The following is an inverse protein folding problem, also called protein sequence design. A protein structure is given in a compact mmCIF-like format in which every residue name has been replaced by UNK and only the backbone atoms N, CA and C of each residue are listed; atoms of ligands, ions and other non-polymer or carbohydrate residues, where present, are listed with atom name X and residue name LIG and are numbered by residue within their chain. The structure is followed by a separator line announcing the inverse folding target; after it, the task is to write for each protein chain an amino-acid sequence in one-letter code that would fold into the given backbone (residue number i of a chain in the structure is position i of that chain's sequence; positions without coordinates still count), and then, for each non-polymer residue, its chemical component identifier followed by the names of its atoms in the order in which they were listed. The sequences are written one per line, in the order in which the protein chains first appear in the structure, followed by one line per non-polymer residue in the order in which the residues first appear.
data_IF_091489901678
#
_entry.id   IF_091489901678
#
_cell.length_a   1.000
_cell.length_b   1.000
_cell.length_c   1.000
_cell.angle_alpha   90.00
_cell.angle_beta   90.00
_cell.angle_gamma   90.00
#
_symmetry.space_group_name_H-M   'P 1'
#
loop_
_entity.id
_entity.type
_entity.pdbx_description
1 polymer ?
#
# COMPACT_ATOMS: atom_id res chain seq x y z
N UNK A 1 10.13 35.01 11.17
CA UNK A 1 10.25 33.63 10.21
C UNK A 1 8.98 32.87 10.32
N UNK A 2 8.00 32.67 9.59
CA UNK A 2 6.66 31.99 9.96
C UNK A 2 7.11 30.69 10.08
N UNK A 3 7.34 29.43 11.09
CA UNK A 3 8.05 28.32 11.59
C UNK A 3 6.23 27.50 10.74
N UNK A 4 6.42 27.15 9.49
CA UNK A 4 5.33 26.53 8.93
C UNK A 4 5.69 25.25 9.30
N UNK A 5 4.67 24.99 10.45
CA UNK A 5 4.50 23.29 11.19
C UNK A 5 3.51 22.89 9.93
N UNK A 6 4.72 21.70 9.27
CA UNK A 6 3.80 20.19 8.56
C UNK A 6 2.86 19.78 9.64
N UNK A 7 1.58 20.36 10.26
CA UNK A 7 0.81 19.47 10.46
C UNK A 7 0.49 18.04 9.51
N UNK A 8 1.42 16.82 9.55
CA UNK A 8 0.95 15.91 8.59
C UNK A 8 0.12 14.80 9.38
N UNK A 9 -1.18 14.61 9.27
CA UNK A 9 -2.40 13.73 9.40
C UNK A 9 -1.90 12.41 9.48
N UNK A 10 -1.39 11.79 10.49
CA UNK A 10 -0.97 10.46 9.93
C UNK A 10 -2.21 9.36 10.64
N UNK A 11 -2.76 8.16 9.80
CA UNK A 11 -3.56 7.28 9.63
C UNK A 11 -3.09 5.95 10.02
N UNK A 12 -3.24 5.41 11.19
CA UNK A 12 -2.77 4.09 11.78
C UNK A 12 -3.46 3.06 11.31
N UNK A 13 -3.45 2.07 10.59
CA UNK A 13 -4.04 1.17 10.21
C UNK A 13 -3.39 -0.44 10.87
N UNK A 14 -3.91 -1.23 10.41
CA UNK A 14 -3.91 -2.77 10.68
C UNK A 14 -2.24 -2.80 10.01
N UNK A 15 -2.13 -3.90 9.88
CA UNK A 15 -0.36 -4.41 9.30
C UNK A 15 -1.41 -5.17 7.92
N UNK A 16 -0.38 -4.91 6.99
CA UNK A 16 -1.11 -5.59 5.80
C UNK A 16 0.18 -6.17 4.99
N UNK A 17 -0.19 -6.88 3.91
CA UNK A 17 0.97 -7.80 3.03
C UNK A 17 1.30 -6.72 2.11
N UNK A 18 1.84 -7.05 0.88
CA UNK A 18 2.41 -6.42 -0.36
C UNK A 18 1.14 -6.02 -1.29
N UNK A 19 0.69 -5.43 -2.24
CA UNK A 19 0.05 -5.19 -2.84
C UNK A 19 0.30 -6.14 -4.42
N UNK A 20 -0.89 -6.68 -5.64
CA UNK A 20 -0.59 -7.56 -6.61
C UNK A 20 0.46 -7.25 -7.31
N UNK A 21 0.92 -6.41 -8.19
CA UNK A 21 2.18 -6.12 -8.90
C UNK A 21 3.25 -6.80 -7.69
N UNK A 22 3.54 -6.28 -6.81
CA UNK A 22 4.91 -6.21 -6.02
C UNK A 22 5.09 -7.75 -6.16
N UNK A 23 4.00 -8.13 -5.63
CA UNK A 23 3.71 -9.78 -5.55
C UNK A 23 4.09 -10.72 -6.39
N UNK A 24 3.52 -10.36 -7.82
CA UNK A 24 3.76 -10.77 -9.44
C UNK A 24 5.10 -10.86 -9.38
N UNK A 25 5.91 -9.54 -9.32
CA UNK A 25 6.74 -9.11 -9.54
C UNK A 25 8.72 -9.72 -8.65
N UNK A 26 8.17 -9.87 -7.20
CA UNK A 26 8.71 -10.46 -6.32
C UNK A 26 8.51 -12.24 -6.60
N UNK A 27 7.64 -12.64 -6.88
CA UNK A 27 7.60 -14.32 -6.70
C UNK A 27 6.79 -15.15 -7.93
N UNK A 28 6.57 -14.44 -8.86
CA UNK A 28 6.10 -14.83 -10.67
C UNK A 28 7.04 -14.89 -11.98
N UNK A 29 7.56 -15.54 -11.85
CA UNK A 29 8.93 -15.43 -12.88
C UNK A 29 8.00 -15.33 -14.36
N UNK A 30 6.56 -15.34 -14.38
CA UNK A 30 5.81 -14.98 -15.91
C UNK A 30 4.99 -13.78 -15.82
N UNK A 31 5.20 -12.91 -14.71
CA UNK A 31 4.53 -11.72 -14.02
C UNK A 31 3.18 -11.90 -14.37
N UNK A 32 2.76 -12.81 -14.37
CA UNK A 32 1.02 -13.30 -13.92
C UNK A 32 0.58 -13.70 -12.78
N UNK A 33 -0.42 -13.66 -12.47
CA UNK A 33 -1.05 -14.69 -11.06
C UNK A 33 -1.71 -15.88 -11.64
N UNK A 34 -1.63 -17.10 -11.03
CA UNK A 34 -2.28 -18.41 -11.20
C UNK A 34 -3.96 -17.87 -11.48
N UNK A 35 -4.30 -18.30 -12.65
CA UNK A 35 -5.85 -18.07 -12.82
C UNK A 35 -6.75 -18.38 -11.81
N UNK A 36 -6.81 -19.30 -10.98
CA UNK A 36 -7.30 -19.74 -9.77
C UNK A 36 -7.57 -18.60 -9.17
N UNK A 37 -6.04 -18.10 -8.66
CA UNK A 37 -6.53 -16.86 -7.87
C UNK A 37 -6.30 -15.68 -8.48
N UNK A 38 -5.97 -15.47 -9.66
CA UNK A 38 -7.10 -13.93 -10.37
C UNK A 38 -8.08 -14.16 -10.25
N UNK A 39 -8.72 -15.20 -10.35
CA UNK A 39 -10.36 -15.43 -10.40
C UNK A 39 -10.80 -14.74 -8.71
N UNK A 40 -10.30 -15.64 -7.82
CA UNK A 40 -10.50 -15.30 -6.43
C UNK A 40 -10.46 -13.68 -5.93
N UNK A 41 -9.10 -13.22 -6.86
CA UNK A 41 -9.21 -11.81 -6.25
C UNK A 41 -10.08 -11.22 -7.09
N UNK A 42 -10.49 -11.70 -8.34
CA UNK A 42 -11.61 -10.50 -8.98
C UNK A 42 -12.70 -10.49 -8.35
N UNK A 43 -13.55 -11.62 -7.59
CA UNK A 43 -14.81 -11.82 -7.43
C UNK A 43 -14.88 -11.27 -5.62
N UNK A 44 -13.57 -11.09 -4.74
CA UNK A 44 -13.16 -10.40 -3.67
C UNK A 44 -13.42 -8.83 -3.96
N UNK A 45 -12.38 -8.51 -5.31
CA UNK A 45 -13.40 -7.15 -5.83
C UNK A 45 -13.85 -6.36 -5.54
N UNK A 46 -14.81 -7.37 -6.84
CA UNK A 46 -16.06 -7.28 -6.51
C UNK A 46 -17.41 -7.34 -5.06
N UNK A 47 -16.82 -7.72 -4.29
CA UNK A 47 -17.78 -8.27 -3.46
C UNK A 47 -17.34 -6.73 -1.99
N UNK A 48 -16.16 -6.52 -2.49
CA UNK A 48 -15.71 -5.23 -1.43
C UNK A 48 -16.20 -3.75 -2.39
N UNK A 49 -16.09 -3.50 -3.58
CA UNK A 49 -16.56 -2.81 -3.80
C UNK A 49 -18.48 -2.35 -4.06
N UNK A 50 -18.80 -3.20 -3.93
CA UNK A 50 -20.73 -3.47 -4.00
C UNK A 50 -21.00 -3.12 -2.69
N UNK A 51 -19.77 -3.27 -1.94
CA UNK A 51 -19.94 -2.82 -0.13
C UNK A 51 -19.95 -1.75 -0.09
N UNK A 52 -18.99 -0.93 -0.82
CA UNK A 52 -18.41 0.46 -0.99
C UNK A 52 -19.72 1.16 -1.35
N UNK A 53 -20.26 0.73 -2.30
CA UNK A 53 -21.94 1.49 -2.85
C UNK A 53 -22.59 1.40 -2.24
N UNK A 54 -22.96 0.27 -1.48
CA UNK A 54 -23.80 0.40 -0.18
C UNK A 54 -23.93 1.25 0.46
N UNK A 55 -22.62 1.65 0.39
CA UNK A 55 -22.19 2.48 2.14
C UNK A 55 -22.31 4.06 1.44
N UNK A 56 -22.90 4.54 0.13
CA UNK A 56 -22.40 5.02 -0.75
C UNK A 56 -21.65 6.14 -0.77
N UNK A 57 -19.90 5.36 -0.21
CA UNK A 57 -19.05 5.57 -0.78
C UNK A 57 -18.64 5.32 -2.37
N UNK A 58 -18.58 6.39 -2.89
CA UNK A 58 -18.41 6.55 -4.21
C UNK A 58 -16.53 6.93 -4.14
N UNK A 59 -16.13 6.05 -4.91
CA UNK A 59 -14.31 6.49 -5.89
C UNK A 59 -15.17 7.21 -6.83
N UNK A 60 -14.88 8.78 -7.04
CA UNK A 60 -15.26 9.15 -8.48
C UNK A 60 -15.02 8.54 -9.72
N UNK A 61 -16.21 8.89 -10.57
CA UNK A 61 -15.96 8.88 -12.20
C UNK A 61 -15.31 7.56 -12.65
N UNK A 62 -14.20 6.97 -12.09
CA UNK A 62 -13.79 5.70 -11.66
C UNK A 62 -13.43 5.53 -10.70
N UNK A 63 -13.26 4.25 -10.07
CA UNK A 63 -12.63 3.91 -8.87
C UNK A 63 -10.98 3.73 -9.36
N UNK A 64 -10.59 4.30 -8.59
CA UNK A 64 -8.88 3.84 -8.80
C UNK A 64 -8.56 2.39 -8.24
N UNK A 65 -9.59 1.53 -9.01
CA UNK A 65 -9.30 0.15 -8.68
C UNK A 65 -8.58 -0.18 -9.11
N UNK A 66 -6.99 0.06 -9.18
CA UNK A 66 -6.00 -0.59 -9.80
C UNK A 66 -5.47 -2.01 -9.04
N UNK A 67 -4.90 -2.72 -9.53
CA UNK A 67 -4.42 -3.56 -9.08
C UNK A 67 -2.93 -3.47 -7.56
N UNK A 68 -2.89 -1.79 -7.85
CA UNK A 68 -1.38 -1.93 -6.58
C UNK A 68 -2.54 -1.12 -5.68
N UNK A 69 -3.62 -0.65 -5.49
CA UNK A 69 -4.90 -0.72 -4.73
C UNK A 69 -5.30 -1.91 -3.70
N UNK A 70 -4.75 -3.10 -4.44
CA UNK A 70 -5.28 -4.21 -3.85
C UNK A 70 -4.44 -5.08 -3.17
N UNK A 71 -4.35 -5.06 -1.66
CA UNK A 71 -3.32 -5.76 -1.48
C UNK A 71 -3.97 -6.61 0.06
N UNK A 72 -2.98 -7.92 -0.12
CA UNK A 72 -3.04 -8.92 0.32
C UNK A 72 -3.29 -8.71 2.32
N UNK A 73 -4.65 -9.34 2.69
CA UNK A 73 -4.22 -9.62 4.14
C UNK A 73 -2.93 -10.35 4.81
N UNK A 74 -2.37 -9.74 6.12
CA UNK A 74 -1.53 -10.76 6.60
C UNK A 74 -1.45 -11.33 7.98
N UNK A 75 -2.74 -12.32 8.01
CA UNK A 75 -3.12 -12.65 9.22
C UNK A 75 -1.97 -13.19 10.48
N UNK A 76 -0.73 -13.72 10.05
CA UNK A 76 -0.02 -14.41 10.70
C UNK A 76 0.91 -13.31 11.58
N UNK A 77 0.61 -11.77 11.21
CA UNK A 77 1.07 -10.48 12.36
C UNK A 77 -0.13 -9.97 13.55
N UNK A 78 -1.86 -10.61 13.46
CA UNK A 78 -2.34 -10.19 14.03
C UNK A 78 -2.48 -10.35 16.14
N UNK A 79 -1.03 -11.41 16.07
CA UNK A 79 -0.89 -11.07 17.55
C UNK A 79 0.45 -11.12 17.41
N UNK A 80 1.64 -10.93 17.20
CA UNK A 80 2.91 -10.95 17.12
C UNK A 80 3.43 -9.69 18.08
N UNK A 81 4.27 -10.13 19.00
CA UNK A 81 5.06 -8.81 19.57
C UNK A 81 6.00 -8.10 18.69
N UNK A 82 6.54 -6.61 19.16
CA UNK A 82 7.45 -6.20 18.49
C UNK A 82 8.83 -6.80 18.82
N UNK A 83 9.01 -7.90 19.78
CA UNK A 83 10.36 -8.59 19.32
C UNK A 83 10.17 -9.79 17.92
N UNK A 84 8.90 -10.31 18.70
CA UNK A 84 8.90 -11.54 17.54
C UNK A 84 8.74 -10.70 15.97
N UNK A 85 7.92 -9.49 15.52
CA UNK A 85 8.24 -8.90 14.50
C UNK A 85 10.10 -9.08 14.00
N UNK A 86 10.30 -8.13 14.90
CA UNK A 86 12.01 -7.60 14.87
C UNK A 86 12.83 -9.45 14.58
N UNK A 87 12.40 -10.36 15.42
CA UNK A 87 12.80 -11.63 15.10
C UNK A 87 12.51 -12.50 13.50
N UNK A 88 11.43 -12.24 13.11
CA UNK A 88 11.06 -12.16 12.20
C UNK A 88 11.24 -11.77 10.75
N UNK A 89 11.97 -9.93 10.41
CA UNK A 89 11.93 -8.86 9.49
C UNK A 89 13.52 -9.07 9.69
N UNK A 90 14.39 -9.12 10.83
CA UNK A 90 15.60 -8.64 11.48
C UNK A 90 15.47 -7.37 11.83
N UNK A 91 16.83 -7.01 12.44
CA UNK A 91 17.09 -5.36 12.94
C UNK A 91 16.62 -4.22 11.39
N UNK A 92 16.25 -3.36 12.15
CA UNK A 92 16.75 -2.07 10.71
C UNK A 92 17.68 -2.03 10.33
N UNK A 93 17.90 -1.63 8.90
CA UNK A 93 18.87 -1.45 8.73
C UNK A 93 18.46 0.22 8.31
N UNK A 94 19.52 0.88 8.95
CA UNK A 94 19.50 2.63 8.53
C UNK A 94 20.86 2.75 8.04
N UNK A 95 20.22 3.62 7.35
CA UNK A 95 21.55 4.46 6.38
C UNK A 95 21.45 6.16 6.71
N UNK A 96 22.36 6.88 7.69
CA UNK A 96 22.48 8.24 7.93
C UNK A 96 22.36 9.32 6.63
N UNK A 97 21.33 10.18 6.89
CA UNK A 97 21.08 11.23 5.81
C UNK A 97 22.58 12.14 6.02
N UNK A 98 23.36 12.20 4.67
CA UNK A 98 24.20 13.38 5.26
C UNK A 98 23.96 14.41 3.92
N UNK A 99 24.64 15.51 3.96
CA UNK A 99 24.74 16.54 2.72
C UNK A 99 25.99 16.11 1.76
N UNK A 100 26.07 16.41 1.05
CA UNK A 100 27.29 16.03 0.25
C UNK A 100 28.43 17.35 0.62
N UNK A 101 27.99 18.55 0.70
CA UNK A 101 28.70 19.47 0.62
C UNK A 101 29.17 20.08 1.95
N UNK A 102 28.88 18.66 2.84
CA UNK A 102 29.15 18.41 4.57
C UNK A 102 28.50 19.55 5.59
N UNK A 103 27.71 20.22 5.47
CA UNK A 103 26.82 21.07 6.13
C UNK A 103 25.93 20.29 7.06
N UNK A 104 25.29 21.05 8.17
CA UNK A 104 24.02 20.08 8.59
C UNK A 104 22.85 20.15 7.92
N UNK A 105 22.20 19.02 8.16
CA UNK A 105 20.77 18.65 7.79
C UNK A 105 19.24 20.09 8.00
N UNK A 106 18.96 20.74 6.68
CA UNK A 106 18.02 21.78 7.01
C UNK A 106 16.46 21.06 7.51
N UNK A 107 16.11 21.77 8.25
CA UNK A 107 14.65 21.27 8.72
C UNK A 107 13.78 20.99 7.82
N UNK A 108 13.03 19.53 8.39
CA UNK A 108 12.33 18.69 7.82
C UNK A 108 13.10 17.56 7.03
N UNK A 109 14.56 17.33 6.92
CA UNK A 109 15.21 16.27 6.34
C UNK A 109 15.60 15.49 7.24
N UNK A 110 15.13 13.94 7.09
CA UNK A 110 15.14 13.21 8.70
C UNK A 110 16.73 12.63 8.72
N UNK A 111 16.82 12.35 9.65
CA UNK A 111 18.62 12.19 9.60
C UNK A 111 18.87 10.31 9.31
N UNK A 112 18.05 9.92 9.27
CA UNK A 112 18.52 8.62 8.55
C UNK A 112 17.01 7.89 7.93
N UNK A 113 17.24 7.19 7.10
CA UNK A 113 16.64 6.48 5.99
C UNK A 113 16.19 4.80 6.72
N UNK A 114 15.87 4.49 6.58
CA UNK A 114 15.65 3.07 7.09
C UNK A 114 15.14 2.04 5.61
N UNK A 115 16.25 1.07 5.04
CA UNK A 115 15.96 0.34 4.32
C UNK A 115 14.65 -0.69 4.25
N UNK A 116 13.89 -0.82 3.10
CA UNK A 116 12.26 -1.82 2.74
C UNK A 116 13.49 -2.88 3.09
N UNK A 117 12.88 -3.80 4.28
CA UNK A 117 12.82 -5.25 4.39
C UNK A 117 11.53 -6.05 3.79
N UNK A 118 12.16 -7.01 3.35
CA UNK A 118 11.16 -7.98 2.40
C UNK A 118 10.73 -9.49 3.40
N UNK A 119 9.30 -9.57 3.95
CA UNK A 119 8.99 -10.88 4.22
C UNK A 119 8.77 -12.21 2.96
N UNK A 120 9.43 -12.77 3.39
CA UNK A 120 10.21 -13.88 2.71
C UNK A 120 9.35 -15.12 2.45
N UNK A 121 8.41 -14.79 3.56
CA UNK A 121 7.75 -16.53 3.95
C UNK A 121 6.30 -16.20 3.14
N UNK A 122 5.53 -16.52 2.41
CA UNK A 122 4.42 -17.01 1.72
C UNK A 122 4.67 -18.27 0.58
N UNK A 123 4.21 -19.11 1.01
CA UNK A 123 3.19 -20.22 0.50
C UNK A 123 1.79 -19.28 0.03
N UNK A 124 1.94 -19.47 -1.70
CA UNK A 124 0.74 -18.70 -2.04
C UNK A 124 -0.77 -19.37 -1.71
N UNK A 125 -1.67 -18.93 -0.74
CA UNK A 125 -3.03 -19.80 -0.34
C UNK A 125 -4.05 -19.27 -0.89
N UNK A 126 -4.74 -19.82 -2.12
CA UNK A 126 -6.08 -19.18 -2.47
C UNK A 126 -7.19 -18.77 -1.36
N UNK A 127 -6.99 -19.31 -0.54
CA UNK A 127 -7.83 -18.47 0.69
C UNK A 127 -6.89 -17.54 1.42
N UNK A 128 -6.53 -16.45 0.80
CA UNK A 128 -5.50 -15.57 1.08
C UNK A 128 -6.75 -14.33 0.76
N UNK A 129 -7.08 -13.29 1.69
CA UNK A 129 -7.99 -12.56 1.21
C UNK A 129 -7.49 -11.19 0.98
N UNK A 130 -7.96 -10.51 0.07
CA UNK A 130 -7.44 -8.79 -0.17
C UNK A 130 -8.25 -7.80 0.15
N UNK A 131 -7.39 -6.35 0.41
CA UNK A 131 -8.19 -5.14 1.05
C UNK A 131 -8.22 -4.28 0.22
N UNK A 132 -8.93 -3.49 -0.11
CA UNK A 132 -8.64 -2.16 -1.14
C UNK A 132 -8.32 -0.88 -0.18
N UNK A 133 -7.39 -0.42 -0.29
CA UNK A 133 -6.39 0.92 0.31
C UNK A 133 -6.55 1.56 -0.45
N UNK A 134 -6.25 3.37 0.40
CA UNK A 134 -6.16 4.43 -0.67
C UNK A 134 -7.77 4.88 -1.19
N UNK A 135 -8.18 5.43 -0.17
CA UNK A 135 -9.21 6.41 -0.31
C UNK A 135 -9.20 7.88 -0.29
N UNK A 136 -7.87 8.27 -0.83
CA UNK A 136 -7.91 9.66 -1.08
C UNK A 136 -8.84 10.22 -1.48
N UNK A 137 -8.71 9.82 -2.65
CA UNK A 137 -9.95 10.01 -4.03
C UNK A 137 -11.54 9.81 -3.43
N UNK A 138 -11.55 9.13 -2.74
CA UNK A 138 -12.91 9.17 -2.40
C UNK A 138 -13.99 9.82 -2.04
N UNK A 139 -15.49 9.76 -2.08
CA UNK A 139 -16.48 10.63 -1.47
C UNK A 139 -17.52 10.00 -1.18
N UNK A 140 -18.70 10.45 -0.80
CA UNK A 140 -19.62 10.21 -0.13
C UNK A 140 -21.00 10.62 -0.85
N UNK A 141 -20.89 11.58 -1.58
CA UNK A 141 -22.28 11.30 -2.58
C UNK A 141 -21.82 11.58 -4.10
N UNK A 142 -23.10 10.30 -4.64
CA UNK A 142 -22.99 9.92 -6.04
C UNK A 142 -22.79 11.82 -6.85
N UNK A 143 -23.52 12.56 -6.54
CA UNK A 143 -23.77 14.11 -7.12
C UNK A 143 -22.42 14.54 -6.86
N UNK A 144 -21.42 14.51 -6.31
CA UNK A 144 -20.22 15.36 -6.66
C UNK A 144 -19.69 14.54 -7.30
N UNK A 145 -19.44 14.13 -8.91
CA UNK A 145 -18.56 14.12 -9.93
C UNK A 145 -17.59 14.60 -10.29
N UNK A 146 -16.43 14.38 -9.34
CA UNK A 146 -14.78 15.05 -9.75
C UNK A 146 -15.10 15.41 -11.69
N UNK A 147 -14.67 16.70 -11.75
CA UNK A 147 -14.59 16.78 -13.75
C UNK A 147 -13.37 16.42 -13.90
N UNK A 148 -12.64 16.10 -13.35
CA UNK A 148 -11.04 15.25 -13.47
C UNK A 148 -10.68 14.19 -12.78
N UNK A 149 -10.27 13.22 -13.25
CA UNK A 149 -9.45 12.37 -12.31
C UNK A 149 -7.28 12.50 -12.57
N UNK A 150 -6.88 12.37 -11.49
CA UNK A 150 -5.39 12.16 -11.44
C UNK A 150 -4.66 11.37 -10.90
N UNK A 151 -5.60 10.20 -12.77
CA UNK A 151 -4.69 8.63 -12.22
C UNK A 151 -3.49 8.72 -12.38
N UNK A 152 -2.43 8.71 -11.86
CA UNK A 152 -0.88 8.85 -12.33
C UNK A 152 -1.11 7.75 -13.72
N UNK A 153 -0.47 7.42 -14.60
CA UNK A 153 0.37 6.88 -15.50
C UNK A 153 0.81 6.08 -14.54
N UNK A 154 0.99 4.84 -14.76
CA UNK A 154 1.67 3.85 -14.60
C UNK A 154 2.93 4.08 -15.69
N UNK A 155 4.03 4.42 -15.63
CA UNK A 155 5.72 4.23 -16.21
C UNK A 155 6.11 3.18 -15.84
N UNK A 156 6.08 2.28 -16.37
CA UNK A 156 7.01 0.88 -16.73
C UNK A 156 8.11 1.77 -17.27
N UNK A 157 9.45 1.84 -16.51
CA UNK A 157 10.69 2.22 -16.78
C UNK A 157 11.17 1.15 -17.25
N UNK A 158 11.44 0.70 -18.50
CA UNK A 158 12.67 0.04 -19.67
C UNK A 158 14.10 0.07 -18.58
#
# INVERSE_FOLDING_TARGET
MAQIDFINECLVYELLGTNIPDTIDAHLPYGRLPGKLAKVIAEQSLIRLDSLHQQNIGHGGSIDLHTCNLVFTMHCMDNVTEEGFTEMLGKPEIGYVQRSDGKGLEPGIPEYIVRPTSYRTHSWNPAQLIKIIDFVESFFNPQQFLKTLHTPLPVRGT
#
